data_IF_311498287701
#
_entry.id   IF_311498287701
#
_cell.length_a   1.000
_cell.length_b   1.000
_cell.length_c   1.000
_cell.angle_alpha   90.00
_cell.angle_beta   90.00
_cell.angle_gamma   90.00
#
_symmetry.space_group_name_H-M   'P 1'
#
loop_
_entity.id
_entity.type
_entity.pdbx_description
1 polymer ?
#
# COMPACT_ATOMS: atom_id res chain seq x y z
N UNK A 1 34.69 -15.45 10.80
CA UNK A 1 34.08 -14.59 9.68
C UNK A 1 33.14 -15.21 8.88
N UNK A 2 31.96 -15.72 8.54
CA UNK A 2 31.79 -16.11 7.33
C UNK A 2 31.97 -15.33 6.30
N UNK A 3 32.17 -15.34 5.30
CA UNK A 3 32.29 -14.44 4.01
C UNK A 3 31.22 -14.28 3.24
N UNK A 4 30.41 -13.13 3.80
CA UNK A 4 29.11 -12.71 3.50
C UNK A 4 29.41 -12.58 1.83
N UNK A 5 29.32 -13.47 1.16
CA UNK A 5 29.20 -13.24 -0.46
C UNK A 5 27.84 -12.56 -0.95
N UNK A 6 28.20 -11.26 -1.31
CA UNK A 6 26.99 -10.31 -2.01
C UNK A 6 26.69 -11.25 -3.39
N UNK A 7 25.41 -10.84 -3.58
CA UNK A 7 24.96 -11.80 -4.22
C UNK A 7 23.75 -10.29 -5.40
N UNK A 8 23.74 -10.90 -6.58
CA UNK A 8 22.63 -10.15 -7.10
C UNK A 8 21.03 -10.57 -6.49
N UNK A 9 19.79 -10.28 -6.37
CA UNK A 9 19.00 -11.04 -5.48
C UNK A 9 17.82 -10.80 -6.77
N UNK A 10 16.83 -11.20 -7.38
CA UNK A 10 16.06 -11.56 -8.22
C UNK A 10 14.43 -11.65 -7.06
N UNK A 11 13.85 -10.00 -6.80
CA UNK A 11 12.62 -9.88 -6.16
C UNK A 11 11.12 -9.26 -6.47
N UNK A 12 10.75 -10.36 -6.85
CA UNK A 12 9.23 -10.22 -7.19
C UNK A 12 8.06 -9.08 -6.75
N UNK A 13 7.56 -8.16 -7.19
CA UNK A 13 6.83 -7.48 -7.30
C UNK A 13 5.10 -7.34 -7.39
N UNK A 14 3.79 -7.44 -6.96
CA UNK A 14 3.00 -7.97 -7.69
C UNK A 14 2.02 -6.57 -8.13
N UNK A 15 2.36 -5.54 -7.75
CA UNK A 15 1.49 -4.51 -7.24
C UNK A 15 1.82 -3.46 -7.60
N UNK A 16 1.23 -2.51 -8.19
CA UNK A 16 1.72 -0.80 -8.25
C UNK A 16 0.83 -0.19 -7.52
N UNK A 17 1.23 -0.06 -5.96
CA UNK A 17 0.68 0.99 -4.95
C UNK A 17 1.48 2.01 -4.57
N UNK A 18 1.23 3.39 -5.69
CA UNK A 18 2.02 4.32 -5.00
C UNK A 18 1.88 5.30 -3.62
N UNK A 19 2.19 5.22 -3.19
CA UNK A 19 4.13 5.61 -3.09
C UNK A 19 4.69 4.55 -2.64
N UNK A 20 4.07 3.05 -2.15
CA UNK A 20 4.82 2.47 -1.87
C UNK A 20 5.67 1.62 -2.72
N UNK A 21 4.90 1.64 -3.74
CA UNK A 21 5.80 1.05 -5.18
C UNK A 21 5.26 1.42 -6.51
N UNK A 22 5.94 2.22 -6.76
CA UNK A 22 5.83 3.27 -8.46
C UNK A 22 6.42 2.10 -9.07
N UNK A 23 5.83 1.50 -10.27
CA UNK A 23 5.93 0.66 -11.24
C UNK A 23 6.55 1.60 -12.05
N UNK A 24 6.40 2.68 -12.64
CA UNK A 24 6.60 3.51 -13.82
C UNK A 24 7.98 3.96 -14.13
N UNK A 25 8.72 4.57 -12.24
CA UNK A 25 10.26 4.62 -11.89
C UNK A 25 10.58 3.60 -11.50
N UNK A 26 10.74 2.18 -11.26
CA UNK A 26 10.82 1.26 -10.39
C UNK A 26 11.24 1.85 -9.00
N UNK A 27 10.50 2.27 -8.45
CA UNK A 27 10.80 3.26 -7.15
C UNK A 27 9.74 3.27 -5.97
N UNK A 28 9.55 3.76 -4.70
CA UNK A 28 8.85 3.72 -3.75
C UNK A 28 9.27 3.24 -2.30
N UNK A 29 8.55 3.80 -1.69
CA UNK A 29 8.77 3.33 -0.46
C UNK A 29 9.39 1.95 0.12
N UNK A 30 9.04 1.06 -0.28
CA UNK A 30 9.40 -0.46 -0.06
C UNK A 30 10.05 -0.59 -0.99
N UNK A 31 10.12 -0.13 -2.20
CA UNK A 31 11.61 -0.98 -3.04
C UNK A 31 13.06 -0.41 -2.26
N UNK A 32 12.84 1.02 -1.92
CA UNK A 32 14.13 1.90 -1.36
C UNK A 32 14.50 1.69 -0.08
N UNK A 33 13.87 1.16 0.60
CA UNK A 33 13.58 0.69 2.06
C UNK A 33 14.60 -1.06 1.78
N UNK A 34 14.11 -1.88 0.60
CA UNK A 34 14.61 -3.38 0.61
C UNK A 34 15.92 -3.21 -0.02
N UNK A 35 16.26 -2.22 -1.12
CA UNK A 35 17.21 -2.20 -1.64
C UNK A 35 18.53 -1.61 -0.50
N UNK A 36 18.12 -0.33 -0.05
CA UNK A 36 18.94 0.09 1.16
C UNK A 36 19.49 -1.12 2.53
N UNK A 37 18.28 -1.85 2.64
CA UNK A 37 18.80 -2.97 3.53
C UNK A 37 19.44 -3.93 3.07
N UNK A 38 19.30 -4.26 1.83
CA UNK A 38 19.68 -5.41 1.45
C UNK A 38 21.31 -4.86 0.80
N UNK A 39 21.47 -3.78 0.89
CA UNK A 39 22.77 -3.29 0.34
C UNK A 39 23.62 -2.78 1.45
N UNK A 40 23.07 -3.34 2.46
CA UNK A 40 24.30 -3.01 4.11
C UNK A 40 25.11 -4.33 4.25
N UNK A 41 24.85 -5.28 3.44
CA UNK A 41 25.58 -6.31 3.17
C UNK A 41 26.08 -6.82 1.84
N UNK A 42 25.88 -5.35 1.33
CA UNK A 42 26.66 -5.63 -0.17
C UNK A 42 26.04 -6.49 -1.31
N UNK A 43 24.26 -6.63 -0.62
CA UNK A 43 23.69 -7.66 -2.10
C UNK A 43 22.97 -6.52 -3.03
N UNK A 44 22.78 -6.40 -4.52
CA UNK A 44 21.90 -5.86 -5.21
C UNK A 44 20.38 -6.68 -5.10
N UNK A 45 20.00 -5.63 -5.83
CA UNK A 45 18.50 -6.39 -6.06
C UNK A 45 18.08 -6.09 -7.40
N UNK A 46 17.82 -6.77 -8.52
CA UNK A 46 16.83 -6.50 -9.71
C UNK A 46 15.33 -6.72 -9.29
N UNK A 47 14.69 -5.83 -9.10
CA UNK A 47 12.93 -5.80 -9.65
C UNK A 47 12.11 -6.76 -10.72
N UNK A 48 11.41 -7.79 -10.29
CA UNK A 48 10.74 -8.05 -11.48
C UNK A 48 9.30 -7.84 -10.99
N UNK A 49 8.56 -7.06 -12.04
CA UNK A 49 7.32 -6.85 -11.70
C UNK A 49 6.24 -7.50 -12.02
N UNK A 50 5.48 -8.67 -11.90
CA UNK A 50 4.64 -9.69 -12.22
C UNK A 50 3.23 -9.74 -11.42
N UNK A 51 2.41 -10.21 -12.73
CA UNK A 51 1.23 -10.22 -11.96
C UNK A 51 1.11 -11.16 -10.28
N UNK A 52 0.30 -11.53 -9.43
CA UNK A 52 0.33 -11.98 -8.18
C UNK A 52 0.35 -13.01 -8.15
N UNK A 53 -0.46 -14.18 -8.75
CA UNK A 53 -0.17 -15.44 -8.61
C UNK A 53 1.43 -15.58 -9.64
N UNK A 54 1.86 -15.32 -10.67
CA UNK A 54 2.84 -15.42 -11.26
C UNK A 54 3.92 -15.23 -10.15
N UNK A 55 3.82 -14.54 -9.62
CA UNK A 55 5.06 -14.12 -8.47
C UNK A 55 5.09 -15.07 -7.43
N UNK A 56 4.09 -15.53 -6.69
CA UNK A 56 3.97 -16.83 -5.53
C UNK A 56 4.49 -17.69 -6.99
N UNK A 57 4.09 -18.31 -8.13
CA UNK A 57 4.89 -19.58 -8.73
C UNK A 57 6.11 -18.95 -8.85
N UNK A 58 6.68 -17.99 -9.36
CA UNK A 58 8.29 -17.63 -9.59
C UNK A 58 8.81 -17.93 -8.49
N UNK A 59 8.47 -17.66 -7.28
CA UNK A 59 8.86 -17.44 -5.90
C UNK A 59 9.19 -19.31 -5.37
N UNK A 60 8.19 -19.70 -5.77
CA UNK A 60 7.93 -21.25 -5.54
C UNK A 60 9.13 -22.36 -6.59
N UNK A 61 9.46 -21.82 -7.95
CA UNK A 61 9.95 -22.41 -8.77
C UNK A 61 11.36 -21.95 -8.84
N UNK A 62 12.05 -21.09 -7.66
CA UNK A 62 12.91 -20.60 -7.35
C UNK A 62 13.59 -19.68 -8.36
N UNK A 63 13.18 -18.71 -9.38
CA UNK A 63 12.98 -17.60 -10.29
C UNK A 63 13.08 -16.24 -9.42
N UNK A 64 12.96 -16.64 -7.96
CA UNK A 64 13.02 -14.88 -6.82
C UNK A 64 13.49 -15.76 -6.16
N UNK A 65 14.70 -14.72 -5.97
CA UNK A 65 15.11 -15.51 -4.50
C UNK A 65 14.22 -14.40 -2.96
N UNK A 66 12.74 -13.45 -3.60
CA UNK A 66 12.60 -12.95 -2.76
C UNK A 66 10.99 -12.39 -3.25
N UNK A 67 9.63 -12.00 -2.36
CA UNK A 67 8.67 -10.71 -2.63
C UNK A 67 8.65 -9.92 -1.35
N UNK A 68 8.35 -9.06 -2.25
CA UNK A 68 7.63 -8.04 -1.29
C UNK A 68 6.03 -8.06 -0.84
N UNK A 69 5.64 -7.44 0.18
CA UNK A 69 4.19 -6.88 0.59
C UNK A 69 3.19 -8.38 0.52
N UNK A 70 3.80 -8.98 1.52
CA UNK A 70 3.32 -10.87 2.36
C UNK A 70 2.77 -9.72 3.39
N UNK A 71 1.91 -10.87 3.81
CA UNK A 71 1.10 -11.24 5.09
C UNK A 71 2.07 -12.24 6.06
N UNK A 72 2.05 -12.36 7.26
CA UNK A 72 2.71 -13.88 7.67
C UNK A 72 1.55 -14.87 7.65
N UNK A 73 2.57 -15.91 7.24
CA UNK A 73 1.84 -17.10 6.45
C UNK A 73 0.97 -17.17 5.93
N UNK A 74 1.22 -16.20 5.18
CA UNK A 74 0.34 -16.36 3.48
C UNK A 74 1.15 -17.45 2.62
N UNK A 75 2.47 -17.59 2.68
CA UNK A 75 3.06 -18.64 1.59
C UNK A 75 3.62 -19.68 2.63
N UNK A 76 3.90 -20.90 2.03
CA UNK A 76 4.87 -22.10 2.91
C UNK A 76 5.90 -21.87 2.26
N UNK A 77 6.86 -22.44 3.03
CA UNK A 77 8.56 -22.68 2.40
C UNK A 77 9.10 -21.39 1.91
N UNK A 78 8.68 -20.12 2.70
CA UNK A 78 9.65 -18.95 2.43
C UNK A 78 10.10 -18.76 4.32
N UNK A 79 10.59 -17.83 4.32
CA UNK A 79 11.37 -16.81 5.47
C UNK A 79 10.52 -15.71 5.28
N UNK A 80 10.00 -14.77 6.32
CA UNK A 80 9.75 -13.73 6.56
C UNK A 80 10.25 -13.29 7.12
N UNK A 81 10.50 -11.75 7.10
CA UNK A 81 11.11 -10.76 7.23
C UNK A 81 10.58 -10.31 8.63
N UNK A 82 10.82 -9.25 9.69
CA UNK A 82 10.63 -8.17 10.48
C UNK A 82 9.40 -7.49 10.01
N UNK A 83 8.46 -6.50 10.36
CA UNK A 83 7.55 -6.26 9.84
C UNK A 83 8.27 -5.23 9.14
N UNK A 84 8.04 -4.66 7.81
CA UNK A 84 8.73 -3.87 7.08
C UNK A 84 7.80 -2.20 7.30
N UNK A 85 6.70 -2.43 6.67
CA UNK A 85 5.59 -1.63 6.56
C UNK A 85 4.17 -1.54 7.21
N UNK A 86 3.05 -0.59 7.51
CA UNK A 86 1.87 -1.08 8.02
C UNK A 86 1.05 -0.40 7.13
N UNK A 87 -0.16 -0.78 6.84
CA UNK A 87 -0.80 -0.19 5.82
C UNK A 87 -1.85 0.08 6.71
N UNK A 88 -2.73 1.40 6.79
CA UNK A 88 -4.15 1.87 7.30
C UNK A 88 -5.18 1.98 6.45
N UNK A 89 -5.82 0.87 6.13
CA UNK A 89 -7.07 0.85 4.57
C UNK A 89 -8.01 1.89 5.94
N UNK A 90 -8.96 2.50 5.00
CA UNK A 90 -10.05 3.16 5.50
C UNK A 90 -11.08 2.82 4.30
N UNK A 91 -12.28 3.63 4.89
CA UNK A 91 -13.52 3.28 4.23
C UNK A 91 -13.32 4.99 4.30
N UNK A 92 -13.51 5.53 2.68
CA UNK A 92 -13.26 6.76 2.46
C UNK A 92 -14.31 7.39 2.05
N UNK A 93 -15.09 8.20 2.55
CA UNK A 93 -16.30 8.93 1.85
C UNK A 93 -16.16 10.38 1.91
N UNK A 94 -16.89 11.05 1.25
CA UNK A 94 -16.75 12.80 1.29
C UNK A 94 -17.70 13.01 2.48
N UNK A 95 -17.13 14.19 2.86
CA UNK A 95 -18.10 14.69 4.10
C UNK A 95 -19.29 15.52 3.98
N UNK A 96 -19.44 15.72 2.85
CA UNK A 96 -20.92 16.51 2.32
C UNK A 96 -22.35 15.08 2.53
N UNK A 97 -21.87 13.71 2.51
CA UNK A 97 -22.57 12.80 2.66
C UNK A 97 -23.19 12.71 3.99
N UNK A 98 -22.12 13.45 5.38
CA UNK A 98 -22.74 12.96 6.46
C UNK A 98 -22.61 11.48 6.87
N UNK A 99 -22.02 10.33 6.30
CA UNK A 99 -21.91 8.75 6.62
C UNK A 99 -21.72 8.93 8.07
N UNK A 100 -22.51 8.41 9.12
CA UNK A 100 -21.87 7.57 10.04
C UNK A 100 -21.27 6.06 10.05
N UNK A 101 -19.65 5.80 9.92
CA UNK A 101 -19.15 4.75 9.38
C UNK A 101 -18.42 4.04 10.29
N UNK A 102 -18.92 3.86 11.66
CA UNK A 102 -18.11 3.33 12.90
C UNK A 102 -17.17 1.95 13.00
N UNK A 103 -18.21 0.74 12.12
CA UNK A 103 -18.07 0.13 11.73
C UNK A 103 -18.22 -0.76 10.70
N UNK A 104 -17.78 -1.96 9.89
CA UNK A 104 -17.94 -2.76 8.75
C UNK A 104 -19.28 -2.45 8.79
N UNK A 105 -19.96 -3.41 9.41
CA UNK A 105 -21.73 -3.25 8.62
C UNK A 105 -22.23 -2.22 8.86
N UNK A 106 -21.76 -0.42 8.71
CA UNK A 106 -22.21 0.26 8.28
C UNK A 106 -21.76 0.53 6.95
N UNK A 107 -21.01 -0.58 6.42
CA UNK A 107 -20.96 -0.41 5.02
C UNK A 107 -21.91 -1.17 4.10
N UNK A 108 -22.90 -1.49 4.50
CA UNK A 108 -24.09 -2.73 3.77
C UNK A 108 -24.81 -2.17 2.61
N UNK A 109 -24.97 -0.83 3.12
CA UNK A 109 -25.89 0.13 2.22
C UNK A 109 -25.66 1.11 1.41
N UNK A 110 -24.55 1.09 1.24
CA UNK A 110 -23.17 2.18 0.53
C UNK A 110 -22.92 1.47 -1.00
N UNK A 111 -23.11 2.11 -2.07
CA UNK A 111 -22.41 2.08 -2.88
C UNK A 111 -20.39 2.12 -3.06
N UNK A 112 -20.02 0.80 -2.65
CA UNK A 112 -18.48 0.69 -2.37
C UNK A 112 -17.72 0.17 -4.00
N UNK A 113 -16.35 0.68 -3.81
CA UNK A 113 -15.40 0.02 -4.58
C UNK A 113 -14.45 0.07 -3.89
N UNK A 114 -13.96 -1.33 -3.68
CA UNK A 114 -12.50 -1.54 -3.15
C UNK A 114 -11.40 -1.88 -3.64
N UNK A 115 -10.43 -1.72 -3.05
CA UNK A 115 -9.32 -1.93 -4.20
C UNK A 115 -9.30 -4.17 -4.35
N UNK A 116 -8.46 -4.34 -5.19
CA UNK A 116 -8.66 -5.39 -5.83
C UNK A 116 -8.45 -6.73 -4.72
N UNK A 117 -9.17 -7.68 -4.46
CA UNK A 117 -9.19 -8.66 -3.36
C UNK A 117 -9.07 -8.23 -1.97
N UNK A 118 -9.87 -7.18 -1.81
CA UNK A 118 -10.21 -6.87 -0.49
C UNK A 118 -11.60 -7.57 0.04
N UNK A 119 -12.30 -8.21 -0.35
CA UNK A 119 -12.92 -9.02 0.44
C UNK A 119 -12.39 -10.20 0.66
N UNK A 120 -11.11 -10.86 0.34
CA UNK A 120 -10.47 -11.63 0.78
C UNK A 120 -9.37 -11.01 2.15
N UNK A 121 -8.81 -9.69 1.63
CA UNK A 121 -7.57 -9.28 3.02
C UNK A 121 -8.10 -8.61 4.09
N UNK A 122 -9.21 -7.86 3.80
CA UNK A 122 -9.44 -7.60 4.70
C UNK A 122 -10.82 -8.01 6.26
N UNK A 123 -10.67 -9.55 6.05
CA UNK A 123 -11.03 -10.12 6.83
C UNK A 123 -12.88 -10.29 7.01
N UNK A 124 -13.06 -11.18 7.73
CA UNK A 124 -14.47 -12.18 7.54
C UNK A 124 -15.46 -11.52 7.50
N UNK A 125 -15.46 -10.20 8.53
CA UNK A 125 -17.13 -9.52 8.68
C UNK A 125 -16.88 -8.36 6.92
N UNK A 126 -15.46 -8.05 6.56
CA UNK A 126 -15.91 -7.08 5.18
C UNK A 126 -16.00 -8.15 4.34
N UNK A 127 -15.78 -9.57 4.06
CA UNK A 127 -16.02 -10.35 3.05
C UNK A 127 -16.97 -10.94 3.14
N UNK A 128 -18.04 -11.07 3.97
CA UNK A 128 -19.27 -11.09 4.86
C UNK A 128 -20.27 -9.63 3.95
N UNK A 129 -19.54 -8.18 4.45
CA UNK A 129 -20.41 -7.36 4.32
C UNK A 129 -20.36 -7.88 2.52
N UNK A 130 -19.34 -7.89 2.04
CA UNK A 130 -18.78 -7.68 0.31
C UNK A 130 -20.15 -8.40 -0.55
N UNK A 131 -20.11 -9.67 -0.13
CA UNK A 131 -20.92 -10.63 -0.10
C UNK A 131 -23.12 -10.50 -0.59
N UNK A 132 -22.83 -9.68 0.46
CA UNK A 132 -24.22 -9.49 0.97
C UNK A 132 -24.62 -7.76 0.27
N UNK A 133 -23.56 -6.82 0.10
CA UNK A 133 -23.90 -6.13 -0.85
C UNK A 133 -23.86 -5.76 -2.10
N UNK A 134 -24.87 -5.65 -2.98
CA UNK A 134 -25.54 -5.73 -4.32
C UNK A 134 -24.28 -4.48 -5.08
N UNK A 135 -24.01 -3.28 -4.87
CA UNK A 135 -23.28 -2.67 -4.65
C UNK A 135 -21.90 -2.24 -4.41
N UNK A 136 -21.16 -3.39 -3.87
CA UNK A 136 -20.14 -3.76 -4.39
C UNK A 136 -19.34 -4.16 -5.36
N UNK A 137 -18.06 -3.61 -5.70
CA UNK A 137 -17.18 -3.82 -6.60
C UNK A 137 -15.49 -3.40 -6.00
N UNK A 138 -14.78 -4.14 -6.94
CA UNK A 138 -13.19 -3.96 -6.61
C UNK A 138 -12.46 -4.00 -8.07
N UNK A 139 -11.64 -2.99 -7.96
CA UNK A 139 -10.83 -2.29 -9.27
C UNK A 139 -9.35 -2.57 -8.84
N UNK A 140 -8.51 -3.05 -9.66
CA UNK A 140 -7.18 -3.37 -9.63
C UNK A 140 -6.53 -1.60 -9.87
N UNK A 141 -7.25 -0.58 -10.45
CA UNK A 141 -6.05 0.64 -10.63
C UNK A 141 -7.19 1.68 -9.49
N UNK A 142 -6.02 1.62 -8.13
CA UNK A 142 -6.73 2.11 -7.50
C UNK A 142 -7.07 3.39 -8.09
N UNK A 143 -6.09 4.26 -8.91
CA UNK A 143 -6.27 5.87 -9.22
C UNK A 143 -8.04 5.87 -9.71
N UNK A 144 -8.83 4.52 -10.15
CA UNK A 144 -10.14 4.86 -10.43
C UNK A 144 -10.90 4.73 -9.72
N UNK A 145 -10.61 4.61 -8.52
CA UNK A 145 -11.64 4.63 -7.17
C UNK A 145 -11.67 6.37 -6.71
N UNK A 146 -10.58 6.57 -6.70
CA UNK A 146 -10.16 8.11 -6.45
C UNK A 146 -11.11 9.15 -7.00
N UNK A 147 -10.84 8.77 -8.41
CA UNK A 147 -11.92 9.82 -9.48
C UNK A 147 -13.26 9.65 -9.21
N UNK A 148 -13.46 8.08 -8.77
CA UNK A 148 -14.99 7.60 -8.93
C UNK A 148 -15.49 8.31 -7.65
N UNK A 149 -14.97 8.54 -6.46
CA UNK A 149 -15.28 8.99 -5.51
C UNK A 149 -15.26 10.47 -5.08
N UNK A 150 -14.36 11.67 -5.77
CA UNK A 150 -14.61 12.82 -5.79
C UNK A 150 -15.57 13.47 -7.19
N UNK A 151 -15.98 12.12 -7.91
CA UNK A 151 -16.72 12.61 -9.07
C UNK A 151 -18.13 12.05 -8.24
N UNK A 152 -18.47 12.21 -7.11
CA UNK A 152 -19.59 11.47 -6.63
C UNK A 152 -20.28 10.07 -7.02
N UNK A 153 -19.54 9.02 -7.88
CA UNK A 153 -20.16 8.20 -8.75
C UNK A 153 -20.25 6.98 -7.58
N UNK A 154 -19.92 7.28 -6.52
CA UNK A 154 -20.02 6.29 -5.91
C UNK A 154 -20.21 6.58 -4.17
N UNK A 155 -20.29 6.01 -3.19
CA UNK A 155 -20.37 6.68 -1.66
C UNK A 155 -19.03 6.77 -1.10
N UNK A 156 -18.30 5.36 -1.48
CA UNK A 156 -17.42 4.81 -0.07
C UNK A 156 -16.26 4.34 -1.31
N UNK A 157 -14.77 4.76 -1.17
CA UNK A 157 -13.87 4.05 -1.03
C UNK A 157 -13.05 3.21 -0.40
N UNK A 158 -13.07 1.94 -0.54
CA UNK A 158 -11.95 1.11 0.66
C UNK A 158 -10.18 1.55 -0.08
N UNK A 159 -9.74 1.83 0.29
CA UNK A 159 -8.32 1.79 0.28
C UNK A 159 -7.12 2.42 1.63
N UNK A 160 -6.11 1.99 1.29
CA UNK A 160 -5.04 2.50 1.93
C UNK A 160 -4.76 4.67 1.72
N UNK A 161 -5.06 4.87 3.26
CA UNK A 161 -4.72 6.88 3.13
C UNK A 161 -4.02 7.58 2.12
N UNK A 162 -2.79 6.50 2.51
CA UNK A 162 -1.76 6.77 1.64
C UNK A 162 -1.97 6.87 0.04
N UNK A 163 -2.27 5.69 -0.23
CA UNK A 163 -2.37 5.58 -1.53
C UNK A 163 -3.44 6.10 -2.20
N UNK A 164 -4.90 6.76 -1.19
CA UNK A 164 -5.44 7.99 -1.65
C UNK A 164 -5.17 9.25 -1.99
N UNK A 165 -4.47 9.88 -1.00
CA UNK A 165 -3.87 10.76 -0.94
C UNK A 165 -2.72 11.27 -2.27
N UNK A 166 -2.15 9.85 -2.58
CA UNK A 166 -1.16 10.43 -3.37
C UNK A 166 -1.80 9.94 -4.87
N UNK A 167 -2.78 9.40 -5.08
CA UNK A 167 -3.77 9.44 -6.39
C UNK A 167 -4.56 10.36 -6.67
N UNK A 168 -5.13 10.88 -6.06
CA UNK A 168 -5.75 12.53 -5.61
C UNK A 168 -5.08 13.51 -6.17
N UNK A 169 -3.52 13.87 -5.38
CA UNK A 169 -2.49 14.49 -6.12
C UNK A 169 -2.54 14.39 -7.50
N UNK A 170 -1.91 12.75 -7.81
CA UNK A 170 -1.77 12.75 -9.09
C UNK A 170 -2.97 12.92 -10.26
N UNK A 171 -3.86 12.71 -9.89
CA UNK A 171 -5.13 13.27 -10.66
C UNK A 171 -5.75 14.74 -10.87
N UNK A 172 -5.38 15.68 -9.85
CA UNK A 172 -5.16 16.45 -10.11
C UNK A 172 -3.84 17.13 -10.33
N UNK A 173 -3.19 16.94 -10.73
CA UNK A 173 -1.87 17.60 -11.18
C UNK A 173 -1.36 16.98 -13.06
N UNK A 174 -2.71 15.87 -13.17
CA UNK A 174 -2.83 15.32 -14.60
C UNK A 174 -4.29 15.94 -15.19
N UNK A 175 -4.71 17.08 -14.43
CA UNK A 175 -5.74 17.69 -15.02
C UNK A 175 -7.18 16.73 -15.15
N UNK A 176 -7.09 15.43 -14.45
CA UNK A 176 -8.15 14.70 -14.56
C UNK A 176 -9.19 14.67 -13.03
N UNK A 177 -8.73 15.47 -12.27
CA UNK A 177 -9.60 16.04 -11.44
C UNK A 177 -9.30 17.70 -11.23
N UNK A 178 -10.69 18.06 -11.35
CA UNK A 178 -10.63 19.56 -10.99
C UNK A 178 -10.16 19.94 -9.97
N UNK A 179 -9.99 21.77 -9.70
CA UNK A 179 -9.71 22.62 -8.35
C UNK A 179 -10.92 22.08 -7.37
N UNK A 180 -12.04 22.20 -7.38
CA UNK A 180 -13.34 21.41 -6.61
C UNK A 180 -13.18 20.40 -6.87
N UNK A 181 -13.36 19.53 -7.31
CA UNK A 181 -13.13 17.96 -6.75
C UNK A 181 -12.42 17.79 -6.16
N UNK A 182 -11.30 18.49 -6.26
CA UNK A 182 -10.08 17.58 -5.24
C UNK A 182 -10.29 18.58 -3.86
N UNK A 183 -10.68 19.92 -3.82
CA UNK A 183 -10.73 20.01 -2.24
C UNK A 183 -12.42 19.91 -1.89
N UNK A 184 -13.37 19.19 -2.23
CA UNK A 184 -14.28 18.53 -1.64
C UNK A 184 -13.33 17.50 -0.23
N UNK A 185 -14.09 18.07 0.91
CA UNK A 185 -13.59 17.62 2.10
C UNK A 185 -13.95 15.87 2.48
N UNK A 186 -13.02 15.07 2.55
CA UNK A 186 -13.04 13.68 2.89
C UNK A 186 -12.65 13.18 4.21
N UNK A 187 -13.48 12.10 4.77
CA UNK A 187 -13.59 11.16 6.17
C UNK A 187 -12.41 9.92 5.64
N UNK A 188 -11.44 9.61 6.43
CA UNK A 188 -10.92 8.12 6.77
C UNK A 188 -11.72 7.71 7.66
N UNK A 189 -12.43 7.03 7.75
CA UNK A 189 -13.44 5.98 8.72
C UNK A 189 -12.87 4.84 9.16
N UNK A 190 -11.65 4.89 10.29
CA UNK A 190 -11.07 3.30 10.40
C UNK A 190 -11.31 2.28 10.87
N UNK A 191 -12.50 1.73 9.77
CA UNK A 191 -13.00 0.61 10.24
C UNK A 191 -12.62 -0.84 10.31
N UNK A 192 -10.67 -0.80 9.54
CA UNK A 192 -10.12 -1.91 9.84
C UNK A 192 -8.31 -1.51 10.66
N UNK A 193 -8.24 -2.47 11.10
CA UNK A 193 -7.35 -2.56 11.98
C UNK A 193 -6.13 -2.16 10.88
N UNK A 194 -4.81 -2.13 11.77
CA UNK A 194 -3.86 -1.75 10.39
C UNK A 194 -3.00 -2.91 10.06
N UNK A 195 -3.13 -3.23 8.85
CA UNK A 195 -2.03 -4.49 8.49
C UNK A 195 -0.50 -4.20 8.26
N UNK A 196 0.13 -4.94 9.17
CA UNK A 196 1.44 -5.12 9.41
C UNK A 196 2.08 -5.81 7.72
N UNK A 197 2.88 -5.51 6.72
CA UNK A 197 3.55 -6.55 5.65
C UNK A 197 4.68 -6.54 6.42
N UNK A 198 5.48 -7.75 5.28
CA UNK A 198 6.48 -8.33 5.60
C UNK A 198 7.33 -8.69 4.01
N UNK A 199 8.27 -8.51 3.50
CA UNK A 199 9.09 -9.75 2.68
C UNK A 199 9.25 -10.68 2.95
N UNK A 200 9.38 -11.86 1.91
CA UNK A 200 9.59 -12.86 2.19
C UNK A 200 10.72 -13.51 1.40
N UNK A 201 11.49 -14.29 1.79
CA UNK A 201 12.48 -15.21 1.00
C UNK A 201 12.64 -16.40 0.84
N UNK A 202 13.53 -16.94 -0.13
CA UNK A 202 13.60 -18.06 -0.03
C UNK A 202 14.54 -19.10 1.07
N UNK A 203 15.45 -18.23 1.20
CA UNK A 203 16.90 -18.74 1.88
C UNK A 203 16.71 -17.55 3.19
N UNK A 204 16.87 -18.14 4.22
CA UNK A 204 17.02 -18.02 5.96
C UNK A 204 18.02 -16.84 5.70
N UNK A 205 19.19 -16.85 5.06
CA UNK A 205 20.25 -16.08 5.21
C UNK A 205 20.18 -14.80 4.83
N UNK A 206 19.90 -14.38 3.36
CA UNK A 206 19.09 -13.51 2.66
C UNK A 206 17.81 -12.59 3.59
N UNK A 207 17.01 -13.22 4.24
CA UNK A 207 16.07 -12.62 5.26
C UNK A 207 16.62 -12.47 6.54
N UNK A 208 17.79 -12.81 7.07
CA UNK A 208 18.76 -12.30 8.04
C UNK A 208 19.55 -11.12 7.81
N UNK A 209 19.63 -11.30 6.62
CA UNK A 209 20.94 -10.12 6.20
C UNK A 209 20.11 -8.89 5.61
N UNK A 210 18.97 -9.75 5.06
CA UNK A 210 17.67 -8.07 5.41
C UNK A 210 17.34 -7.76 6.52
N UNK A 211 16.83 -8.01 7.63
CA UNK A 211 16.68 -8.05 8.97
C UNK A 211 17.71 -7.04 9.39
N UNK A 212 19.14 -7.84 9.18
CA UNK A 212 20.38 -7.03 10.21
C UNK A 212 20.07 -5.65 9.44
N UNK A 213 20.00 -5.48 7.84
CA UNK A 213 19.81 -4.20 7.07
C UNK A 213 18.92 -3.09 8.00
N UNK A 214 17.57 -3.48 7.68
CA UNK A 214 16.56 -3.16 8.05
C UNK A 214 16.67 -2.34 9.27
N UNK A 215 17.42 -3.37 10.33
CA UNK A 215 17.69 -2.20 11.31
C UNK A 215 18.92 -1.60 11.30
N UNK A 216 19.52 -1.83 10.70
CA UNK A 216 21.11 -0.69 10.11
C UNK A 216 20.12 1.06 9.75
N UNK A 217 19.93 0.74 9.01
CA UNK A 217 19.07 1.93 8.09
C UNK A 217 18.29 2.42 8.97
N UNK A 218 17.72 1.98 10.01
CA UNK A 218 16.62 2.59 10.87
C UNK A 218 17.70 3.31 12.02
N UNK A 219 19.00 2.85 12.52
CA UNK A 219 19.80 3.63 13.36
C UNK A 219 20.57 4.77 12.92
N UNK A 220 20.92 4.23 11.90
CA UNK A 220 21.98 5.44 11.08
C UNK A 220 20.72 6.86 10.19
N UNK A 221 19.52 6.41 9.97
CA UNK A 221 18.72 7.87 9.50
C UNK A 221 18.19 7.59 8.35
N UNK A 222 19.14 6.83 7.64
CA UNK A 222 18.54 6.19 6.29
C UNK A 222 17.19 5.98 5.93
N UNK A 223 16.50 5.31 6.96
CA UNK A 223 14.65 4.54 6.81
C UNK A 223 14.43 6.13 6.61
N UNK A 224 14.59 6.97 7.80
CA UNK A 224 13.88 7.93 8.51
C UNK A 224 13.99 9.11 6.73
N UNK A 225 14.96 9.15 6.65
CA UNK A 225 15.22 9.93 5.30
C UNK A 225 14.46 9.47 4.18
N UNK A 226 14.39 8.19 3.59
CA UNK A 226 13.47 7.41 3.07
C UNK A 226 12.24 7.52 2.99
N UNK A 227 11.52 7.98 4.56
CA UNK A 227 10.74 7.41 4.86
C UNK A 227 9.60 9.81 4.86
N UNK A 228 10.75 10.58 4.90
CA UNK A 228 10.17 11.53 4.71
C UNK A 228 10.10 11.59 2.98
N UNK A 229 11.06 11.71 2.12
CA UNK A 229 10.67 11.61 0.58
C UNK A 229 9.83 11.04 0.25
N UNK A 230 9.17 10.02 0.57
CA UNK A 230 7.73 9.87 0.17
C UNK A 230 6.56 10.53 1.09
N UNK A 231 6.54 10.78 2.56
CA UNK A 231 6.17 11.60 2.89
C UNK A 231 5.77 12.93 2.75
N UNK A 232 6.72 13.58 1.59
CA UNK A 232 6.44 14.70 1.26
C UNK A 232 5.91 14.46 -0.37
N UNK A 233 5.86 13.70 -0.79
CA UNK A 233 4.94 13.15 -1.80
C UNK A 233 3.14 13.25 -1.71
N UNK A 234 3.00 12.40 -0.28
CA UNK A 234 1.96 12.55 0.34
C UNK A 234 1.30 14.66 0.87
N UNK A 235 1.86 15.44 0.71
CA UNK A 235 1.56 16.94 1.32
C UNK A 235 0.32 16.90 0.94
N UNK A 236 -1.01 17.35 1.84
CA UNK A 236 -2.00 17.77 1.35
C UNK A 236 -2.00 19.63 1.04
N UNK A 237 -1.12 20.33 0.54
CA UNK A 237 -0.81 21.67 -0.28
C UNK A 237 -0.32 20.86 -1.36
N UNK A 238 -1.01 21.30 -2.66
CA UNK A 238 -0.44 20.88 -3.98
C UNK A 238 0.31 22.01 -4.30
N UNK A 239 -0.46 23.25 -4.30
CA UNK A 239 -0.26 24.81 -4.87
C UNK A 239 -0.45 25.66 -4.32
N UNK A 240 -0.06 27.01 -4.18
CA UNK A 240 -0.67 27.95 -3.36
C UNK A 240 -1.63 28.26 -3.44
N UNK A 241 -2.78 27.38 -4.12
CA UNK A 241 -4.50 28.09 -3.79
C UNK A 241 -4.91 26.41 -4.06
N UNK A 242 -4.53 25.56 -3.60
CA UNK A 242 -5.04 24.27 -3.81
C UNK A 242 -4.77 23.38 -2.51
N UNK A 243 -5.68 23.08 -1.98
CA UNK A 243 -4.92 21.92 -0.84
C UNK A 243 -6.44 20.78 -0.50
N UNK A 244 -5.62 19.60 -0.43
CA UNK A 244 -6.56 18.02 0.08
C UNK A 244 -7.00 18.59 1.93
N UNK A 245 -8.59 18.45 1.32
CA UNK A 245 -8.70 18.81 2.98
C UNK A 245 -9.58 16.69 3.39
N UNK A 246 -8.29 16.72 4.62
CA UNK A 246 -8.59 15.46 5.19
C UNK A 246 -9.22 15.89 6.29
N UNK A 247 -10.46 15.28 6.42
CA UNK A 247 -11.22 15.58 7.85
C UNK A 247 -10.94 14.50 8.66
N UNK A 248 -9.83 14.84 9.88
CA UNK A 248 -10.22 13.81 10.98
C UNK A 248 -11.34 13.41 11.65
N UNK A 249 -11.79 12.20 12.16
CA UNK A 249 -12.82 11.44 12.03
C UNK A 249 -13.00 11.93 14.11
N UNK A 250 -14.48 11.96 14.16
CA UNK A 250 -14.32 12.81 15.94
C UNK A 250 -14.04 11.17 16.67
N UNK A 251 -13.21 11.23 17.53
CA UNK A 251 -12.69 10.28 18.22
C UNK A 251 -11.49 9.57 18.24
N UNK A 252 -10.49 10.18 17.24
CA UNK A 252 -9.09 9.98 17.34
C UNK A 252 -8.22 11.02 18.69
#
# INVERSE_FOLDING_TARGET
>A
MNNIQAKELEVGVSFSIAPYVIQETNSGLELELLKSALAVKGHSVNIQHLPLARTFHALKEGKLDGIINTKQNMLEGVFYSDVVISFQNCAISLKDKHFNIETVSDLQDKSIVAFQRASILLGKDFTNMAKNNRQYSEQAKQIIQVKMLMKQRMDVAVMDKNIFIYYLRQSYLTGKLTKEEVEQEVICHKVFPPTAYRFAFLHADIRDDFNFGLAQIKQDGTRLAIENKYQQMLSLTLDDNVTIRLANYPGQ
#
